data_IF_842388686214
#
_entry.id   IF_842388686214
#
_cell.length_a   1.000
_cell.length_b   1.000
_cell.length_c   1.000
_cell.angle_alpha   90.00
_cell.angle_beta   90.00
_cell.angle_gamma   90.00
#
_symmetry.space_group_name_H-M   'P 1'
#
loop_
_entity.id
_entity.type
_entity.pdbx_description
1 polymer ?
#
# COMPACT_ATOMS: atom_id res chain seq x y z
N UNK A 1 -34.89 -41.04 -0.41
CA UNK A 1 -34.57 -39.72 -0.55
C UNK A 1 -33.08 -38.66 0.54
N UNK A 2 -32.59 -39.40 1.52
CA UNK A 2 -32.22 -39.22 2.67
C UNK A 2 -30.44 -39.43 1.96
N UNK A 3 -30.46 -40.23 1.71
CA UNK A 3 -28.91 -40.27 1.32
C UNK A 3 -28.11 -39.57 0.30
N UNK A 4 -29.13 -38.80 -0.10
CA UNK A 4 -28.98 -37.91 -1.72
C UNK A 4 -28.49 -36.46 -1.07
N UNK A 5 -29.10 -36.28 0.11
CA UNK A 5 -28.97 -34.83 0.71
C UNK A 5 -27.50 -34.75 1.54
N UNK A 6 -27.05 -35.65 2.23
CA UNK A 6 -25.79 -35.29 3.54
C UNK A 6 -24.36 -35.17 2.31
N UNK A 7 -23.95 -35.97 0.73
CA UNK A 7 -23.08 -35.57 0.07
C UNK A 7 -23.23 -34.17 0.06
N UNK A 8 -24.34 -33.60 -0.81
CA UNK A 8 -25.10 -32.14 -1.31
C UNK A 8 -24.91 -31.20 0.13
N UNK A 9 -24.89 -31.37 1.26
CA UNK A 9 -25.32 -30.93 2.24
C UNK A 9 -23.39 -30.11 2.88
N UNK A 10 -22.40 -31.82 2.53
CA UNK A 10 -20.75 -31.57 2.78
C UNK A 10 -20.42 -30.66 1.78
N UNK A 11 -20.71 -30.86 0.54
CA UNK A 11 -19.93 -29.93 -0.85
C UNK A 11 -20.59 -28.40 -0.43
N UNK A 12 -21.92 -28.25 0.11
CA UNK A 12 -22.26 -26.78 0.03
C UNK A 12 -21.06 -26.15 1.44
N UNK A 13 -21.39 -27.07 2.30
CA UNK A 13 -20.88 -26.20 3.57
C UNK A 13 -19.49 -26.04 3.56
N UNK A 14 -18.23 -26.57 2.29
CA UNK A 14 -16.68 -26.90 2.33
C UNK A 14 -17.04 -25.98 0.84
N UNK A 15 -17.64 -25.44 0.15
CA UNK A 15 -17.37 -25.23 -1.22
C UNK A 15 -17.62 -23.57 -0.62
N UNK A 16 -18.70 -23.21 0.49
CA UNK A 16 -18.82 -21.69 0.63
C UNK A 16 -17.58 -21.24 1.25
N UNK A 17 -17.00 -21.54 1.95
CA UNK A 17 -15.69 -20.84 2.98
C UNK A 17 -14.26 -20.85 1.84
N UNK A 18 -14.70 -21.74 0.92
CA UNK A 18 -13.16 -21.68 0.29
C UNK A 18 -13.03 -20.80 -1.18
N UNK A 19 -14.55 -20.97 -1.79
CA UNK A 19 -15.04 -19.83 -2.27
C UNK A 19 -14.76 -18.04 -2.34
N UNK A 20 -15.23 -18.19 -0.59
CA UNK A 20 -15.23 -16.71 -0.27
C UNK A 20 -13.73 -16.47 0.13
N UNK A 21 -12.93 -17.67 0.73
CA UNK A 21 -11.78 -17.90 0.51
C UNK A 21 -10.64 -16.64 -0.30
N UNK A 22 -10.81 -17.53 -1.79
CA UNK A 22 -10.39 -17.01 -2.92
C UNK A 22 -10.78 -16.34 -3.31
N UNK A 23 -11.87 -15.70 -3.24
CA UNK A 23 -12.45 -14.61 -3.59
C UNK A 23 -11.93 -12.83 -3.13
N UNK A 24 -11.85 -13.16 -1.81
CA UNK A 24 -10.95 -12.26 -0.79
C UNK A 24 -9.65 -12.33 -1.18
N UNK A 25 -8.93 -13.40 -1.32
CA UNK A 25 -7.60 -12.97 -2.10
C UNK A 25 -7.15 -12.53 -3.39
N UNK A 26 -8.13 -12.83 -3.89
CA UNK A 26 -8.25 -12.26 -5.67
C UNK A 26 -8.56 -10.88 -5.43
N UNK A 27 -9.46 -9.79 -4.42
CA UNK A 27 -9.59 -8.96 -4.16
C UNK A 27 -8.09 -7.95 -3.38
N UNK A 28 -7.75 -8.73 -2.35
CA UNK A 28 -6.60 -8.27 -2.08
C UNK A 28 -4.89 -7.82 -2.99
N UNK A 29 -5.03 -9.17 -3.71
CA UNK A 29 -4.35 -9.07 -5.07
C UNK A 29 -4.55 -7.80 -6.20
N UNK A 30 -5.79 -7.30 -6.42
CA UNK A 30 -6.39 -6.44 -7.30
C UNK A 30 -6.06 -4.97 -6.26
N UNK A 31 -6.39 -4.57 -5.38
CA UNK A 31 -6.41 -3.38 -4.82
C UNK A 31 -4.77 -2.94 -4.41
N UNK A 32 -4.07 -4.66 -4.27
CA UNK A 32 -2.76 -4.57 -4.45
C UNK A 32 -1.73 -3.82 -5.44
N UNK A 33 -2.59 -4.35 -6.94
CA UNK A 33 -1.67 -4.24 -7.77
C UNK A 33 -2.35 -2.54 -8.17
N UNK A 34 -3.40 -2.36 -7.65
CA UNK A 34 -4.08 -0.99 -8.03
C UNK A 34 -2.94 0.13 -7.11
N UNK A 35 -2.79 -0.12 -6.07
CA UNK A 35 -2.18 0.94 -5.14
C UNK A 35 -0.50 1.04 -5.78
N UNK A 36 0.00 -0.30 -6.50
CA UNK A 36 1.25 -0.12 -6.79
C UNK A 36 1.17 0.71 -8.38
N UNK A 37 -0.11 1.16 -8.89
CA UNK A 37 0.00 1.45 -10.29
C UNK A 37 -0.62 2.92 -9.76
N UNK A 38 -1.18 3.13 -8.85
CA UNK A 38 -1.27 4.87 -8.15
C UNK A 38 -0.76 5.26 -7.51
N UNK A 39 0.86 4.77 -7.04
CA UNK A 39 2.21 5.05 -6.18
C UNK A 39 2.68 6.45 -6.47
N UNK A 40 2.66 6.82 -8.28
CA UNK A 40 3.04 7.84 -8.42
C UNK A 40 1.89 8.94 -9.03
N UNK A 41 0.84 8.81 -8.99
CA UNK A 41 -0.25 9.55 -9.56
C UNK A 41 -0.21 11.20 -8.99
N UNK A 42 0.19 11.63 -7.70
CA UNK A 42 0.35 12.53 -6.93
C UNK A 42 1.85 13.77 -8.26
N UNK A 43 2.77 12.50 -7.67
CA UNK A 43 3.99 12.84 -8.55
C UNK A 43 4.30 13.30 -10.22
N UNK A 44 2.84 12.31 -10.69
CA UNK A 44 2.51 12.95 -11.80
C UNK A 44 1.50 14.39 -12.22
N UNK A 45 1.06 14.21 -11.33
CA UNK A 45 -0.12 15.43 -11.02
C UNK A 45 0.91 17.10 -10.71
N UNK A 46 1.83 16.32 -10.17
CA UNK A 46 2.57 17.74 -9.37
C UNK A 46 3.62 18.05 -10.39
N UNK A 47 4.60 17.13 -11.35
CA UNK A 47 5.45 17.56 -11.72
C UNK A 47 4.84 17.43 -13.40
N UNK A 48 3.99 17.26 -13.53
CA UNK A 48 3.59 17.24 -15.10
C UNK A 48 2.50 18.36 -15.67
N UNK A 49 2.03 18.57 -14.37
CA UNK A 49 0.68 19.90 -14.48
C UNK A 49 -0.23 19.04 -15.09
N UNK A 50 -0.37 17.57 -14.95
CA UNK A 50 -1.02 16.83 -15.66
C UNK A 50 -2.67 16.65 -14.82
N UNK A 51 -3.94 16.76 -15.65
CA UNK A 51 -5.28 16.77 -15.25
C UNK A 51 -5.49 15.38 -14.63
N UNK A 52 -6.18 14.96 -13.66
CA UNK A 52 -6.31 13.34 -13.04
C UNK A 52 -6.24 12.55 -13.88
N UNK A 53 -6.94 12.31 -14.75
CA UNK A 53 -6.74 11.30 -15.99
C UNK A 53 -5.68 10.90 -16.30
N UNK A 54 -4.92 12.22 -16.97
CA UNK A 54 -3.53 12.34 -17.20
C UNK A 54 -2.86 11.57 -16.43
N UNK A 55 -2.56 12.08 -15.23
CA UNK A 55 -1.40 11.97 -14.34
C UNK A 55 -1.97 10.41 -13.85
N UNK A 56 -2.99 9.48 -13.82
CA UNK A 56 -3.49 8.36 -13.56
C UNK A 56 -2.61 7.34 -14.98
N UNK A 57 -2.70 8.19 -16.13
CA UNK A 57 -1.95 7.75 -17.34
C UNK A 57 -0.68 7.38 -17.10
N UNK A 58 -0.25 8.28 -17.17
CA UNK A 58 1.62 8.69 -16.88
C UNK A 58 1.66 7.66 -15.85
N UNK A 59 1.57 7.89 -14.51
CA UNK A 59 1.41 7.05 -13.56
C UNK A 59 1.85 5.41 -13.99
N UNK A 60 0.47 5.30 -14.45
CA UNK A 60 0.33 3.52 -15.13
C UNK A 60 1.80 3.19 -16.00
N UNK A 61 1.82 4.57 -17.05
CA UNK A 61 3.25 3.83 -18.10
C UNK A 61 4.44 4.37 -17.46
N UNK A 62 4.76 4.77 -16.16
CA UNK A 62 6.24 4.92 -15.70
C UNK A 62 6.06 3.58 -14.76
N UNK A 63 5.19 3.01 -14.24
CA UNK A 63 4.91 1.79 -13.33
C UNK A 63 5.03 0.51 -13.79
N UNK A 64 4.59 0.24 -15.50
CA UNK A 64 4.65 -0.92 -16.03
C UNK A 64 6.40 -1.24 -16.59
N UNK A 65 6.35 -2.59 -15.62
CA UNK A 65 7.63 -3.30 -15.79
C UNK A 65 8.36 -3.42 -14.79
N UNK A 66 8.20 -2.62 -14.10
CA UNK A 66 8.75 -2.30 -12.87
C UNK A 66 8.08 -2.42 -11.57
N UNK A 67 7.03 -3.88 -11.51
CA UNK A 67 6.45 -3.32 -10.27
C UNK A 67 6.77 -4.10 -8.86
N UNK A 68 8.03 -4.87 -9.26
CA UNK A 68 8.66 -5.32 -7.91
C UNK A 68 9.45 -4.61 -7.89
N UNK A 69 10.05 -3.63 -8.05
CA UNK A 69 11.10 -2.35 -7.82
C UNK A 69 10.51 -1.64 -7.10
N UNK A 70 9.25 -1.42 -7.70
CA UNK A 70 8.36 -0.03 -6.85
C UNK A 70 8.17 -0.55 -5.35
N UNK A 71 7.39 -2.10 -5.54
CA UNK A 71 6.95 -2.66 -4.08
C UNK A 71 8.02 -3.04 -3.42
N UNK A 72 9.33 -3.36 -3.96
CA UNK A 72 10.87 -3.24 -2.66
C UNK A 72 10.69 -1.89 -2.04
N UNK A 73 10.70 -1.21 -2.91
CA UNK A 73 10.85 0.35 -2.86
C UNK A 73 9.55 0.76 -1.73
N UNK A 74 8.71 0.72 -1.96
CA UNK A 74 7.59 1.59 -0.57
C UNK A 74 8.21 0.53 0.55
N UNK A 75 8.10 -0.63 0.42
CA UNK A 75 8.22 -2.00 1.52
C UNK A 75 9.26 -1.22 2.09
N UNK A 76 10.76 -0.73 1.70
CA UNK A 76 11.65 -0.47 2.14
C UNK A 76 11.18 0.96 2.79
N UNK A 77 11.12 2.11 2.21
CA UNK A 77 10.67 3.36 2.85
C UNK A 77 9.74 3.35 4.05
N UNK A 78 8.72 3.06 3.61
CA UNK A 78 7.37 3.22 4.35
C UNK A 78 6.96 1.72 5.56
N UNK A 79 8.03 0.77 4.84
CA UNK A 79 8.05 -0.30 6.38
C UNK A 79 8.83 0.10 7.46
N UNK A 80 10.25 0.95 7.50
CA UNK A 80 10.47 1.47 8.27
C UNK A 80 9.85 2.90 9.02
N UNK A 81 9.06 3.75 8.14
CA UNK A 81 8.08 4.44 9.17
C UNK A 81 7.00 3.53 9.71
N UNK A 82 6.64 2.56 9.26
CA UNK A 82 5.60 1.92 9.76
C UNK A 82 6.06 1.22 11.15
N UNK A 83 6.98 0.36 11.20
CA UNK A 83 7.67 0.32 12.22
C UNK A 83 8.04 0.92 13.47
N UNK A 84 8.61 1.96 12.80
CA UNK A 84 8.97 2.68 14.05
C UNK A 84 7.41 3.86 14.78
N UNK A 85 5.82 3.67 13.70
CA UNK A 85 4.64 3.83 14.19
C UNK A 85 3.95 3.05 15.09
N UNK A 86 4.54 1.88 14.88
CA UNK A 86 4.25 0.73 15.46
C UNK A 86 4.16 1.15 16.74
N UNK A 87 5.77 0.78 17.33
CA UNK A 87 6.51 0.55 17.83
C UNK A 87 5.96 2.21 19.14
N UNK A 88 5.87 3.29 18.41
CA UNK A 88 5.42 4.39 18.86
C UNK A 88 3.58 4.21 19.84
N UNK A 89 3.21 3.61 18.74
CA UNK A 89 1.70 2.86 19.22
C UNK A 89 1.72 2.31 20.30
N UNK A 90 2.39 0.92 20.53
CA UNK A 90 2.37 0.67 21.74
C UNK A 90 3.07 0.80 22.87
N UNK A 91 4.37 2.02 22.50
CA UNK A 91 4.06 2.54 23.94
C UNK A 91 3.39 3.44 24.54
N UNK A 92 1.82 4.22 23.67
CA UNK A 92 1.40 4.62 23.97
C UNK A 92 0.33 3.88 24.73
N UNK A 93 0.24 2.43 25.03
CA UNK A 93 -0.56 1.40 25.79
C UNK A 93 0.04 1.57 27.39
N UNK A 94 1.08 2.16 27.61
CA UNK A 94 1.78 2.18 28.93
C UNK A 94 1.41 3.71 29.34
N UNK A 95 0.66 3.85 30.59
CA UNK A 95 -0.02 4.87 30.96
C UNK A 95 1.06 6.50 31.34
N UNK A 96 2.31 5.96 31.06
CA UNK A 96 3.69 6.62 31.76
C UNK A 96 4.02 7.28 30.13
N UNK A 97 3.67 7.01 29.36
CA UNK A 97 3.65 8.01 28.05
C UNK A 97 2.76 8.76 27.40
N UNK A 98 1.27 8.60 28.15
CA UNK A 98 0.25 8.82 27.92
C UNK A 98 -0.04 10.46 28.15
N UNK A 99 1.33 11.48 27.59
CA UNK A 99 1.04 12.94 27.84
C UNK A 99 0.90 13.78 26.64
N UNK A 100 0.62 14.73 26.62
CA UNK A 100 0.92 16.00 25.20
C UNK A 100 2.51 16.12 24.14
N UNK A 101 2.81 15.93 25.76
CA UNK A 101 4.29 16.64 24.88
C UNK A 101 4.82 14.98 24.35
N UNK A 102 5.03 13.61 24.75
CA UNK A 102 5.22 12.50 24.25
C UNK A 102 4.42 12.23 22.47
N UNK A 103 3.26 12.86 22.91
CA UNK A 103 2.44 12.24 21.40
C UNK A 103 2.86 13.96 20.42
N UNK A 104 2.83 14.83 20.78
CA UNK A 104 3.09 16.01 19.81
C UNK A 104 4.42 15.97 19.23
N UNK A 105 5.77 15.29 20.12
CA UNK A 105 6.86 15.44 19.91
C UNK A 105 6.87 13.94 18.56
N UNK A 106 6.19 13.04 18.94
CA UNK A 106 6.56 11.82 18.51
C UNK A 106 5.46 11.49 16.54
N UNK A 107 4.36 12.83 16.69
CA UNK A 107 3.08 13.05 15.48
C UNK A 107 4.59 13.83 14.91
N UNK A 108 5.26 14.92 15.00
CA UNK A 108 5.83 15.80 14.36
C UNK A 108 6.99 14.70 13.62
N UNK A 109 7.32 14.06 14.31
CA UNK A 109 9.09 12.99 14.06
C UNK A 109 8.44 12.35 13.30
N UNK A 110 7.09 11.61 13.15
CA UNK A 110 6.33 10.89 12.25
C UNK A 110 6.03 11.48 10.84
N UNK A 111 5.67 12.59 11.19
CA UNK A 111 5.61 13.59 10.01
C UNK A 111 6.55 14.14 9.14
N UNK A 112 7.32 14.14 9.87
CA UNK A 112 8.88 14.44 9.46
C UNK A 112 9.41 13.22 8.46
N UNK A 113 9.26 12.29 8.89
CA UNK A 113 9.90 11.12 8.21
C UNK A 113 8.79 10.58 7.06
N UNK A 114 7.43 11.08 7.16
CA UNK A 114 6.90 10.94 6.06
C UNK A 114 7.04 12.03 4.78
N UNK A 115 7.72 13.50 5.24
CA UNK A 115 8.21 14.51 4.20
C UNK A 115 9.19 14.13 3.37
N UNK A 116 10.19 12.90 4.08
CA UNK A 116 11.14 12.42 3.73
C UNK A 116 10.80 11.01 2.28
N UNK A 117 10.29 10.73 3.06
CA UNK A 117 9.73 9.54 2.19
C UNK A 117 8.73 10.02 0.97
N UNK A 118 8.09 11.04 1.02
CA UNK A 118 7.20 11.75 -0.50
C UNK A 118 8.51 12.12 -1.13
N UNK A 119 9.78 12.98 -0.62
CA UNK A 119 11.11 13.27 -1.70
C UNK A 119 11.48 12.02 -2.47
N UNK A 120 11.71 11.21 -1.54
CA UNK A 120 12.08 10.13 -1.81
C UNK A 120 11.52 9.68 -2.87
N UNK A 121 10.24 9.09 -2.73
CA UNK A 121 9.20 8.81 -4.31
C UNK A 121 9.38 9.63 -5.16
N UNK A 122 9.75 10.78 -4.93
CA UNK A 122 9.44 12.23 -6.31
C UNK A 122 11.03 11.96 -6.54
N UNK A 123 12.15 11.35 -6.19
CA UNK A 123 13.24 11.20 -6.39
C UNK A 123 13.30 9.37 -7.33
N UNK A 124 12.55 8.65 -6.91
CA UNK A 124 12.62 7.86 -7.26
C UNK A 124 11.20 7.35 -8.59
N UNK A 125 10.42 8.33 -8.79
CA UNK A 125 9.86 8.31 -10.17
C UNK A 125 10.83 9.06 -11.03
N UNK A 126 11.67 9.87 -10.86
CA UNK A 126 12.53 10.32 -11.74
C UNK A 126 13.23 9.89 -11.99
N UNK A 127 13.96 8.36 -11.54
CA UNK A 127 14.56 7.86 -11.45
C UNK A 127 14.01 6.34 -12.55
N UNK A 128 12.66 6.18 -12.43
CA UNK A 128 12.44 5.26 -13.50
C UNK A 128 11.94 5.49 -14.79
N UNK A 129 11.16 7.10 -14.71
CA UNK A 129 11.01 7.97 -16.04
C UNK A 129 12.31 8.00 -16.72
N UNK A 130 13.31 7.86 -16.39
CA UNK A 130 14.66 8.31 -16.79
C UNK A 130 15.23 6.90 -17.37
N UNK A 131 14.66 6.00 -17.09
CA UNK A 131 15.03 4.69 -17.77
C UNK A 131 14.04 3.85 -18.82
N UNK A 132 12.88 4.88 -19.11
CA UNK A 132 12.45 4.40 -20.18
C UNK A 132 12.78 4.93 -21.51
N UNK A 133 13.32 5.92 -21.09
CA UNK A 133 14.05 7.17 -22.50
C UNK A 133 15.28 6.05 -23.19
N UNK A 134 15.86 5.23 -22.07
CA UNK A 134 17.00 4.62 -22.54
C UNK A 134 16.15 2.76 -23.36
#
# INVERSE_FOLDING_TARGET
>A
MVVIIIPGVILISIGEPVAIGLGGIYLIVAVFIFLVRLAFAEMAAICDEAGGSSALARSRAVTKGHFWRIVGYQLAVFGVIFALAALIGLSNLIPIFDNFVVSAITSTFINLLGSFGTVEMLVFFRHLDANQES
#
